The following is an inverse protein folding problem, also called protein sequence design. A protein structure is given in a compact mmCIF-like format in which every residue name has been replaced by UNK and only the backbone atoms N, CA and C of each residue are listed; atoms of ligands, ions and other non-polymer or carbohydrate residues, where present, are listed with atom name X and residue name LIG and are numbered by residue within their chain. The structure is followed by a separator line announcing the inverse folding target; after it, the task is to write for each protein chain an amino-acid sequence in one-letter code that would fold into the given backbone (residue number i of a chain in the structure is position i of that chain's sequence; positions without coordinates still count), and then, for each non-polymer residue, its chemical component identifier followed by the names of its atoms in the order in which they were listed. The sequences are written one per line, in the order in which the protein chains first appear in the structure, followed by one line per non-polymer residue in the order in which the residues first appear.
data_IF_157529965802
#
_entry.id   IF_157529965802
#
_cell.length_a   1.000
_cell.length_b   1.000
_cell.length_c   1.000
_cell.angle_alpha   90.00
_cell.angle_beta   90.00
_cell.angle_gamma   90.00
#
_symmetry.space_group_name_H-M   'P 1'
#
loop_
_entity.id
_entity.type
_entity.pdbx_description
1 polymer ?
#
# COMPACT_ATOMS: atom_id res chain seq x y z
N UNK A 1 14.50 0.65 -6.29
CA UNK A 1 13.96 -0.44 -6.35
C UNK A 1 14.74 -1.81 -6.97
N UNK A 2 14.97 -2.92 -6.31
CA UNK A 2 15.28 -3.96 -7.38
C UNK A 2 14.50 -4.46 -8.23
N UNK A 3 15.23 -5.19 -9.65
CA UNK A 3 14.23 -6.06 -10.58
C UNK A 3 13.54 -6.59 -10.04
N UNK A 4 13.28 -7.75 -9.21
CA UNK A 4 12.87 -8.25 -8.40
C UNK A 4 10.85 -7.23 -7.85
N UNK A 5 11.34 -6.34 -7.50
CA UNK A 5 10.95 -5.77 -6.59
C UNK A 5 9.91 -5.17 -7.27
N UNK A 6 10.30 -4.09 -8.94
CA UNK A 6 9.77 -4.07 -10.22
C UNK A 6 8.62 -4.78 -10.57
N UNK A 7 8.96 -5.85 -11.11
CA UNK A 7 8.60 -7.26 -11.24
C UNK A 7 7.09 -7.37 -10.60
N UNK A 8 7.19 -7.44 -9.42
CA UNK A 8 6.33 -7.80 -7.93
C UNK A 8 5.28 -6.85 -8.40
N UNK A 9 5.75 -5.07 -8.55
CA UNK A 9 5.31 -4.00 -8.26
C UNK A 9 4.30 -3.99 -9.32
N UNK A 10 4.86 -4.35 -10.99
CA UNK A 10 4.06 -4.14 -12.21
C UNK A 10 2.73 -5.25 -11.74
N UNK A 11 3.34 -6.54 -11.93
CA UNK A 11 2.18 -7.37 -11.61
C UNK A 11 0.93 -7.06 -10.63
N UNK A 12 1.38 -6.95 -9.29
CA UNK A 12 0.13 -6.62 -8.33
C UNK A 12 -0.52 -4.95 -8.49
N UNK A 13 -0.39 -4.26 -9.81
CA UNK A 13 -0.84 -3.42 -10.31
C UNK A 13 -1.93 -3.35 -11.52
N UNK A 14 -1.41 -4.61 -12.16
CA UNK A 14 -2.35 -4.79 -13.14
C UNK A 14 -3.77 -5.82 -12.56
N UNK A 15 -3.20 -6.65 -11.04
CA UNK A 15 -4.23 -7.74 -10.75
C UNK A 15 -5.10 -6.41 -9.90
N UNK A 16 -4.33 -4.94 -9.33
CA UNK A 16 -5.80 -4.07 -8.41
C UNK A 16 -6.12 -3.77 -8.91
N UNK A 17 -6.10 -3.54 -10.49
CA UNK A 17 -7.28 -3.19 -11.78
C UNK A 17 -8.65 -4.21 -11.46
N UNK A 18 -8.15 -5.33 -11.51
CA UNK A 18 -9.52 -6.28 -11.40
C UNK A 18 -10.11 -5.95 -9.82
N UNK A 19 -9.23 -5.59 -9.10
CA UNK A 19 -10.26 -5.30 -7.43
C UNK A 19 -11.54 -4.27 -7.64
N UNK A 20 -12.12 -3.40 -8.67
CA UNK A 20 -12.54 -2.76 -9.17
C UNK A 20 -13.93 -3.29 -9.77
N UNK A 21 -15.09 -2.53 -9.52
CA UNK A 21 -15.69 -3.18 -10.10
C UNK A 21 -16.25 -2.93 -11.77
N UNK A 22 -16.41 -3.83 -12.49
CA UNK A 22 -16.16 -4.02 -13.75
C UNK A 22 -17.21 -2.69 -14.90
N UNK A 23 -17.88 -2.46 -13.99
CA UNK A 23 -18.75 -1.41 -14.95
C UNK A 23 -17.70 0.32 -14.28
N UNK A 24 -16.78 0.19 -14.15
CA UNK A 24 -16.12 1.67 -13.24
C UNK A 24 -14.55 2.04 -14.58
N UNK A 25 -15.43 2.66 -15.16
CA UNK A 25 -14.25 3.52 -16.06
C UNK A 25 -13.10 4.39 -15.70
N UNK A 26 -11.93 4.24 -16.35
CA UNK A 26 -11.07 5.04 -16.03
C UNK A 26 -10.21 5.38 -14.62
N UNK A 27 -9.85 4.15 -14.58
CA UNK A 27 -9.34 3.66 -13.18
C UNK A 27 -7.81 3.92 -13.52
N UNK A 28 -7.42 5.16 -13.29
CA UNK A 28 -5.89 5.71 -13.57
C UNK A 28 -5.36 5.23 -12.19
N UNK A 29 -4.16 4.72 -12.08
CA UNK A 29 -3.27 4.85 -11.11
C UNK A 29 -2.11 6.40 -10.93
N UNK A 30 -2.07 7.11 -10.14
CA UNK A 30 -1.19 8.08 -9.71
C UNK A 30 -0.11 8.12 -9.17
N UNK A 31 1.42 7.76 -9.81
CA UNK A 31 2.39 7.55 -8.87
C UNK A 31 2.06 8.93 -8.04
N UNK A 32 2.36 8.95 -6.33
CA UNK A 32 2.38 10.33 -5.60
C UNK A 32 3.40 10.04 -4.23
N UNK A 33 3.81 8.94 -4.62
CA UNK A 33 5.32 9.03 -3.17
C UNK A 33 5.68 10.28 -3.20
N UNK A 34 6.12 10.52 -3.92
CA UNK A 34 7.85 12.04 -4.36
C UNK A 34 7.03 13.26 -4.44
N UNK A 35 5.24 13.45 -4.88
CA UNK A 35 5.10 14.54 -4.40
C UNK A 35 4.07 14.71 -2.52
N UNK A 36 4.19 13.56 -2.08
CA UNK A 36 3.70 13.51 -0.86
C UNK A 36 4.56 13.27 0.51
N UNK A 37 5.55 12.82 0.22
CA UNK A 37 6.20 13.09 0.78
C UNK A 37 6.97 13.99 1.79
N UNK A 38 7.01 14.61 0.65
CA UNK A 38 7.79 16.29 1.08
C UNK A 38 6.74 17.43 2.28
N UNK A 39 5.29 16.97 1.87
CA UNK A 39 4.27 17.27 2.13
C UNK A 39 3.67 16.65 3.66
N UNK A 40 4.34 15.50 3.93
CA UNK A 40 4.13 14.31 4.71
C UNK A 40 5.34 13.34 4.80
N UNK A 41 6.38 14.22 6.39
CA UNK A 41 7.77 13.87 6.44
C UNK A 41 7.41 12.68 7.14
N UNK A 42 6.33 11.95 7.59
CA UNK A 42 5.90 10.96 8.30
C UNK A 42 4.94 10.11 8.07
N UNK A 43 4.96 10.23 6.52
CA UNK A 43 4.24 9.15 5.58
C UNK A 43 4.18 7.88 5.85
N UNK A 44 6.03 7.69 5.66
CA UNK A 44 5.98 5.76 5.60
C UNK A 44 5.90 5.75 7.14
N UNK A 45 5.82 6.23 8.64
CA UNK A 45 5.75 5.84 9.68
C UNK A 45 4.38 5.60 9.77
N UNK A 46 3.76 6.60 9.28
CA UNK A 46 2.00 6.40 9.79
C UNK A 46 1.53 5.53 8.55
N UNK A 47 1.33 5.15 7.74
CA UNK A 47 1.27 3.82 6.57
C UNK A 47 1.43 2.63 7.32
N UNK A 48 2.71 2.58 8.02
CA UNK A 48 3.18 1.22 8.42
C UNK A 48 2.44 0.84 9.79
N UNK A 49 2.42 2.45 10.70
CA UNK A 49 1.30 2.48 11.96
C UNK A 49 0.03 1.91 11.79
N UNK A 50 -0.82 2.15 10.80
CA UNK A 50 -1.73 1.90 10.08
C UNK A 50 -2.29 0.50 9.77
N UNK A 51 -0.78 -0.25 8.94
CA UNK A 51 -0.77 -1.47 8.37
C UNK A 51 -0.76 -2.45 9.69
N UNK A 52 -0.61 -1.67 10.85
CA UNK A 52 0.14 -2.99 11.86
C UNK A 52 -1.40 -3.04 12.69
N UNK A 53 -2.49 -2.42 12.39
CA UNK A 53 -3.71 -2.22 13.04
C UNK A 53 -4.18 -3.58 12.41
N UNK A 54 -4.98 -4.65 13.32
CA UNK A 54 -6.23 -5.54 12.90
C UNK A 54 -7.01 -4.93 11.66
N UNK A 55 -7.20 -6.20 10.58
CA UNK A 55 -7.69 -5.23 9.82
C UNK A 55 -7.61 -5.15 8.46
N UNK A 56 -5.96 -4.05 8.66
CA UNK A 56 -4.95 -3.08 7.42
C UNK A 56 -4.06 -3.89 6.66
N UNK A 57 -3.85 -5.05 7.14
CA UNK A 57 -2.66 -5.28 6.98
C UNK A 57 -2.43 -6.09 5.23
N UNK A 58 -1.75 -6.37 4.98
CA UNK A 58 -1.50 -6.96 3.79
C UNK A 58 -2.27 -7.49 2.90
N UNK A 59 -2.71 -6.93 1.99
CA UNK A 59 -3.73 -8.30 1.04
C UNK A 59 -3.35 -8.55 -0.34
N UNK A 60 -1.50 -8.47 -0.59
CA UNK A 60 -1.07 -8.64 -1.37
C UNK A 60 0.58 -9.20 -0.57
N UNK A 61 1.28 -10.47 -0.89
CA UNK A 61 1.95 -10.91 0.07
C UNK A 61 3.35 -11.66 -0.99
N UNK A 62 4.20 -11.22 -0.74
CA UNK A 62 5.33 -12.32 -1.56
C UNK A 62 6.72 -12.52 -1.18
N UNK A 63 7.00 -13.88 -0.99
CA UNK A 63 7.93 -14.42 0.05
C UNK A 63 9.06 -14.88 -0.96
N UNK A 64 10.51 -14.19 -0.95
CA UNK A 64 11.64 -13.85 -1.48
C UNK A 64 12.75 -14.59 -0.60
N UNK A 65 13.72 -15.28 -1.07
CA UNK A 65 15.00 -15.36 -0.33
C UNK A 65 15.37 -13.99 0.51
N UNK A 66 15.02 -13.88 1.76
CA UNK A 66 15.43 -12.38 2.76
C UNK A 66 14.96 -11.61 2.70
N UNK A 67 13.79 -11.69 2.15
CA UNK A 67 13.04 -10.46 1.58
C UNK A 67 11.19 -10.98 1.81
N UNK A 68 10.20 -10.58 1.94
CA UNK A 68 9.25 -10.36 1.49
C UNK A 68 8.51 -8.81 0.96
N UNK A 69 7.88 -8.73 0.23
CA UNK A 69 7.10 -7.83 -0.75
C UNK A 69 5.59 -7.93 0.29
N UNK A 70 5.13 -6.51 0.14
CA UNK A 70 3.80 -6.46 0.85
C UNK A 70 3.07 -5.31 0.24
N UNK A 71 1.69 -5.54 0.12
CA UNK A 71 1.03 -4.49 -0.11
C UNK A 71 0.51 -3.92 0.48
N UNK A 72 -0.34 -3.09 0.85
CA UNK A 72 -1.42 -2.40 2.21
C UNK A 72 -2.29 -1.77 1.72
N UNK A 73 -3.70 -1.66 1.60
CA UNK A 73 -4.87 -0.45 1.26
C UNK A 73 -5.04 0.53 2.30
N UNK A 74 -4.83 1.59 1.86
CA UNK A 74 -5.08 2.73 2.67
C UNK A 74 -6.15 3.52 2.28
N UNK A 75 -7.81 3.19 2.94
CA UNK A 75 -8.94 3.56 2.15
C UNK A 75 -8.74 4.98 3.02
N UNK A 76 -9.34 6.11 1.59
CA UNK A 76 -8.76 7.66 1.83
C UNK A 76 -9.76 8.53 2.89
N UNK A 77 -10.62 7.59 3.69
CA UNK A 77 -11.66 7.95 4.52
C UNK A 77 -11.15 7.49 5.81
N UNK A 78 -9.89 7.07 6.12
CA UNK A 78 -9.46 6.08 7.22
C UNK A 78 -8.85 7.74 7.59
N UNK A 79 -8.11 7.97 8.62
CA UNK A 79 -7.76 8.59 9.60
C UNK A 79 -5.83 9.06 8.77
N UNK A 80 -5.21 8.05 8.73
CA UNK A 80 -4.12 8.56 7.51
C UNK A 80 -4.87 9.25 6.21
N UNK A 81 -5.09 8.47 5.64
CA UNK A 81 -6.45 9.34 4.56
C UNK A 81 -6.67 10.52 4.22
N UNK A 82 -7.42 10.85 5.65
CA UNK A 82 -7.66 12.06 5.72
C UNK A 82 -6.92 13.21 5.88
N UNK A 83 -5.90 12.74 6.96
CA UNK A 83 -4.72 13.65 7.03
C UNK A 83 -3.57 13.53 5.89
N UNK A 84 -3.84 12.76 4.72
CA UNK A 84 -3.04 13.52 3.58
C UNK A 84 -3.99 13.86 2.76
N UNK A 85 -5.47 14.62 2.92
CA UNK A 85 -6.83 14.53 2.14
C UNK A 85 -7.14 13.84 0.88
N UNK A 86 -6.65 12.61 1.04
CA UNK A 86 -7.25 11.99 0.20
C UNK A 86 -9.17 11.42 -0.38
N UNK A 87 -9.54 12.40 1.00
CA UNK A 87 -11.39 12.51 0.72
C UNK A 87 -11.47 14.18 0.45
N UNK A 88 -11.51 14.71 -0.52
CA UNK A 88 -11.51 16.43 -0.91
C UNK A 88 -12.51 16.69 -1.31
N UNK A 89 -13.64 17.83 -0.47
CA UNK A 89 -14.75 18.31 -1.29
C UNK A 89 -14.31 19.32 -2.82
N UNK A 90 -15.15 17.88 -3.79
CA UNK A 90 -14.79 18.94 -5.44
C UNK A 90 -14.04 18.37 -6.11
N UNK A 91 -13.37 16.87 -5.41
CA UNK A 91 -12.46 16.34 -6.31
C UNK A 91 -12.45 14.85 -6.05
N UNK A 92 -12.40 14.46 -6.79
CA UNK A 92 -12.41 12.78 -7.18
C UNK A 92 -12.12 11.87 -5.67
N UNK A 93 -12.70 10.74 -4.97
CA UNK A 93 -12.13 10.09 -3.72
C UNK A 93 -11.01 9.16 -4.64
N UNK A 94 -9.80 9.34 -3.31
CA UNK A 94 -8.72 8.71 -3.93
C UNK A 94 -8.27 7.33 -2.75
N UNK A 95 -8.13 5.82 -3.00
CA UNK A 95 -7.83 5.31 -1.75
C UNK A 95 -6.33 5.43 -2.09
N UNK A 96 -5.22 4.86 -1.14
CA UNK A 96 -3.52 5.04 -1.12
C UNK A 96 -3.11 3.39 -1.63
N UNK A 97 -2.28 2.59 -1.81
CA UNK A 97 -1.69 1.63 -1.82
C UNK A 97 0.11 1.84 -1.50
N UNK A 98 0.33 1.29 -0.39
CA UNK A 98 1.30 1.56 0.59
C UNK A 98 2.03 -0.32 -0.04
N UNK A 99 3.09 -0.11 -1.04
CA UNK A 99 4.31 -0.96 -1.49
C UNK A 99 5.32 -1.49 -0.63
N UNK A 100 5.61 -2.27 -0.22
CA UNK A 100 6.69 -2.67 1.33
C UNK A 100 7.25 -3.10 0.75
N UNK A 101 8.96 -3.14 1.36
CA UNK A 101 9.72 -4.50 1.60
C UNK A 101 10.04 -4.54 3.05
N UNK A 102 9.78 -5.99 3.33
CA UNK A 102 10.26 -6.11 4.33
C UNK A 102 11.42 -7.53 4.63
N UNK A 103 12.89 -6.82 5.45
CA UNK A 103 13.57 -7.94 5.41
C UNK A 103 13.91 -7.51 7.21
N UNK A 104 14.99 -8.41 7.44
CA UNK A 104 15.40 -8.08 9.11
C UNK A 104 15.90 -6.73 9.82
N UNK A 105 15.79 -6.01 8.92
CA UNK A 105 16.04 -4.11 9.19
C UNK A 105 14.50 -3.77 9.06
N UNK A 106 13.58 -4.41 8.82
CA UNK A 106 12.23 -4.07 9.09
C UNK A 106 11.30 -3.89 7.98
N UNK A 107 10.65 -2.99 7.90
CA UNK A 107 9.65 -2.66 6.53
C UNK A 107 9.88 -1.21 6.35
N UNK A 108 10.53 -1.17 4.96
CA UNK A 108 10.58 0.15 4.25
C UNK A 108 9.20 0.12 3.13
N UNK A 109 9.27 1.56 2.84
CA UNK A 109 8.01 1.79 1.73
C UNK A 109 9.07 2.31 0.39
N UNK A 110 8.54 1.40 -0.36
CA UNK A 110 9.20 1.31 -1.62
C UNK A 110 8.16 2.49 -2.37
N UNK A 111 7.01 2.19 -2.62
CA UNK A 111 6.05 3.08 -3.29
C UNK A 111 5.04 3.24 -2.34
N UNK A 112 4.40 4.21 -3.20
CA UNK A 112 2.97 4.62 -2.42
C UNK A 112 2.48 5.48 -3.70
N UNK A 113 0.98 4.70 -4.01
CA UNK A 113 0.74 5.23 -5.13
C UNK A 113 -1.13 5.56 -4.75
N UNK A 114 -1.53 6.25 -5.30
CA UNK A 114 -3.41 6.77 -5.60
C UNK A 114 -3.65 6.24 -6.32
N UNK A 115 -5.02 5.64 -6.19
CA UNK A 115 -5.91 4.88 -6.99
C UNK A 115 -7.84 5.82 -6.84
N UNK A 116 -8.46 5.66 -7.99
CA UNK A 116 -10.10 5.80 -7.52
C UNK A 116 -10.50 5.16 -6.30
N UNK A 117 -11.05 5.65 -5.20
CA UNK A 117 -11.59 5.07 -4.00
C UNK A 117 -12.73 3.64 -4.71
N UNK A 118 -12.62 2.69 -3.50
CA UNK A 118 -13.48 1.54 -4.06
C UNK A 118 -12.92 0.31 -4.71
N UNK A 119 -11.71 -0.12 -4.66
CA UNK A 119 -10.60 -1.14 -4.44
C UNK A 119 -11.50 -2.45 -3.65
N UNK A 120 -11.94 -3.63 -3.86
CA UNK A 120 -12.44 -4.46 -2.68
C UNK A 120 -11.42 -5.27 -2.69
N UNK A 121 -10.80 -4.65 -1.21
CA UNK A 121 -9.71 -5.79 -1.17
C UNK A 121 -9.72 -6.71 0.61
N UNK A 122 -9.42 -7.10 0.50
CA UNK A 122 -9.94 -8.34 1.86
C UNK A 122 -8.07 -8.51 2.39
N UNK A 123 -7.69 -8.11 3.53
CA UNK A 123 -6.20 -8.51 4.35
C UNK A 123 -6.50 -10.47 4.16
N UNK A 124 -4.84 -10.77 3.51
CA UNK A 124 -4.63 -11.38 3.72
C UNK A 124 -3.47 -12.55 5.41
N UNK A 125 -2.79 -10.98 5.14
CA UNK A 125 -2.19 -11.65 6.89
C UNK A 125 -1.96 -10.59 7.44
N UNK A 126 -1.51 -10.46 8.35
CA UNK A 126 -1.09 -9.21 9.52
C UNK A 126 0.43 -8.60 9.22
N UNK A 127 0.70 -7.45 9.22
CA UNK A 127 1.72 -6.65 8.77
C UNK A 127 2.91 -7.04 9.78
N UNK A 128 2.14 -7.35 10.84
CA UNK A 128 3.42 -7.73 12.40
C UNK A 128 3.65 -9.05 12.13
N UNK A 129 3.01 -10.16 11.40
CA UNK A 129 3.11 -11.67 11.39
C UNK A 129 4.56 -11.69 9.62
N UNK A 130 4.54 -10.57 9.07
CA UNK A 130 5.57 -10.53 7.95
C UNK A 130 6.89 -9.85 8.69
N UNK A 131 6.64 -8.86 9.30
CA UNK A 131 7.85 -8.96 10.34
C UNK A 131 8.32 -9.43 11.15
N UNK A 132 7.61 -10.32 11.69
CA UNK A 132 8.29 -11.74 12.46
C UNK A 132 8.99 -12.65 12.25
N UNK A 133 8.63 -12.97 10.53
CA UNK A 133 9.52 -13.64 10.26
C UNK A 133 10.72 -13.36 9.76
N UNK A 134 11.29 -12.27 10.33
CA UNK A 134 12.72 -11.84 9.70
C UNK A 134 13.26 -11.85 11.68
N UNK A 135 12.58 -11.53 12.66
CA UNK A 135 12.81 -11.73 13.52
C UNK A 135 13.33 -12.13 14.41
N UNK A 136 12.57 -13.77 14.11
CA UNK A 136 13.00 -14.91 14.55
C UNK A 136 14.13 -16.16 13.78
N UNK A 137 15.00 -15.40 13.45
CA UNK A 137 16.22 -15.94 12.52
C UNK A 137 17.37 -15.04 13.03
#
# INVERSE_FOLDING_TARGET
MSARALEVYHSWNQDHLVLYNPWRNGVNRIPYYSHLIVAHPRLEQQALQYALLPGNGPYEVEHARGVTFAKTLIPGDSRPGTAWNLRQNGRPPYDATAFWRVDANGARLLRFDLWPAGAETQQRIAMQEVIDRFRRR
#
